data_IF_678426667557
#
_entry.id   IF_678426667557
#
_cell.length_a   1.000
_cell.length_b   1.000
_cell.length_c   1.000
_cell.angle_alpha   90.00
_cell.angle_beta   90.00
_cell.angle_gamma   90.00
#
_symmetry.space_group_name_H-M   'P 1'
#
loop_
_entity.id
_entity.type
_entity.pdbx_description
1 polymer ?
#
# COMPACT_ATOMS: atom_id res chain seq x y z
N UNK A 1 -33.50 28.50 10.54
CA UNK A 1 -32.29 29.25 11.29
C UNK A 1 -31.38 28.95 9.59
N UNK A 2 -31.56 30.28 8.48
CA UNK A 2 -30.84 29.99 7.54
C UNK A 2 -29.35 30.32 7.59
N UNK A 3 -28.52 29.26 7.55
CA UNK A 3 -27.25 29.13 7.62
C UNK A 3 -26.93 29.59 5.83
N UNK A 4 -26.61 30.94 5.66
CA UNK A 4 -25.95 31.36 4.57
C UNK A 4 -24.68 31.16 4.62
N UNK A 5 -24.11 30.09 3.32
CA UNK A 5 -23.14 29.49 2.95
C UNK A 5 -22.12 31.15 2.04
N UNK A 6 -21.33 32.00 2.54
CA UNK A 6 -20.89 32.97 1.76
C UNK A 6 -20.04 32.59 0.89
N UNK A 7 -20.55 32.95 -0.38
CA UNK A 7 -20.07 32.67 -2.00
C UNK A 7 -18.86 33.10 -1.47
N UNK A 8 -17.33 33.06 -2.37
CA UNK A 8 -16.26 33.43 -2.85
C UNK A 8 -15.22 33.90 -1.27
N UNK A 9 -14.21 32.36 -1.29
CA UNK A 9 -12.45 32.64 -0.43
C UNK A 9 -11.44 32.72 -1.52
N UNK A 10 -11.34 33.87 -2.35
CA UNK A 10 -9.84 33.60 -2.51
C UNK A 10 -9.09 33.64 -1.12
N UNK A 11 -8.28 32.71 -0.92
CA UNK A 11 -7.70 32.40 0.26
C UNK A 11 -6.33 32.26 0.12
N UNK A 12 -6.12 32.63 1.57
CA UNK A 12 -4.22 33.12 1.81
C UNK A 12 -4.21 31.71 2.54
N UNK A 13 -2.60 31.52 2.17
CA UNK A 13 -1.64 30.71 2.90
C UNK A 13 -1.84 31.32 4.55
N UNK A 14 -2.01 30.26 5.76
CA UNK A 14 -2.20 30.55 6.96
C UNK A 14 -3.22 31.70 7.51
N UNK A 15 -4.24 31.62 6.83
CA UNK A 15 -5.41 32.18 7.56
C UNK A 15 -6.41 31.48 8.17
N UNK A 16 -7.04 31.56 9.73
CA UNK A 16 -8.02 31.05 9.88
C UNK A 16 -9.18 30.87 9.87
N UNK A 17 -9.99 29.93 9.53
CA UNK A 17 -11.16 30.09 8.90
C UNK A 17 -12.07 29.67 10.25
N UNK A 18 -13.00 30.57 10.49
CA UNK A 18 -14.26 30.10 11.50
C UNK A 18 -15.13 28.83 11.10
N UNK A 19 -15.23 28.13 11.56
CA UNK A 19 -15.86 26.67 10.80
C UNK A 19 -17.06 26.60 11.50
N UNK A 20 -17.37 27.06 13.04
CA UNK A 20 -19.00 27.22 13.44
C UNK A 20 -18.60 28.53 14.91
N UNK A 21 -19.30 29.50 14.78
CA UNK A 21 -20.11 30.76 15.38
C UNK A 21 -20.70 30.43 16.96
N UNK A 22 -20.61 29.93 17.78
CA UNK A 22 -21.41 30.19 18.64
C UNK A 22 -21.37 31.14 20.03
N UNK A 23 -22.65 32.25 19.52
CA UNK A 23 -22.18 33.62 19.68
C UNK A 23 -21.31 34.57 19.46
N UNK A 24 -20.68 35.28 19.86
CA UNK A 24 -19.67 36.56 19.68
C UNK A 24 -18.52 35.71 19.80
N UNK A 25 -18.12 34.53 19.87
CA UNK A 25 -17.01 33.57 20.03
C UNK A 25 -16.65 32.76 19.07
N UNK A 26 -16.17 32.38 17.67
CA UNK A 26 -15.57 31.18 17.12
C UNK A 26 -15.18 30.22 18.50
N UNK A 27 -15.11 28.90 18.03
CA UNK A 27 -15.18 28.08 18.70
C UNK A 27 -13.98 27.02 18.43
N UNK A 28 -14.34 27.42 16.88
CA UNK A 28 -13.29 26.44 16.08
C UNK A 28 -12.45 26.90 15.40
N UNK A 29 -11.45 27.02 14.75
CA UNK A 29 -10.64 27.80 14.16
C UNK A 29 -9.57 26.66 12.87
N UNK A 30 -9.97 26.85 11.54
CA UNK A 30 -9.16 25.76 11.16
C UNK A 30 -7.98 26.37 10.47
N UNK A 31 -6.86 26.44 10.61
CA UNK A 31 -6.00 26.86 10.17
C UNK A 31 -5.56 25.93 8.55
N UNK A 32 -5.75 26.89 7.46
CA UNK A 32 -5.56 25.96 6.36
C UNK A 32 -3.43 26.52 6.26
N UNK A 33 -3.31 24.67 6.42
CA UNK A 33 -1.80 24.53 5.84
C UNK A 33 -1.69 24.35 4.36
N UNK A 34 -1.00 24.62 3.82
CA UNK A 34 -0.61 24.09 2.04
C UNK A 34 0.42 23.44 2.26
N UNK A 35 -0.19 22.71 1.42
CA UNK A 35 0.33 20.90 0.97
C UNK A 35 1.94 21.71 0.29
N UNK A 36 2.71 20.25 0.37
CA UNK A 36 4.17 20.53 0.30
C UNK A 36 4.03 19.48 -2.08
N UNK A 37 4.45 20.72 -2.75
CA UNK A 37 4.24 19.18 -3.56
C UNK A 37 5.14 18.64 -4.31
N UNK A 38 5.04 17.03 -4.16
CA UNK A 38 6.07 15.98 -4.39
C UNK A 38 6.46 15.72 -5.45
N UNK A 39 5.90 15.99 -6.56
CA UNK A 39 5.84 15.51 -8.07
C UNK A 39 5.00 16.25 -8.80
N UNK A 40 5.00 16.89 -9.91
CA UNK A 40 4.03 16.79 -10.95
C UNK A 40 4.35 15.66 -12.16
N UNK A 41 3.05 15.55 -12.52
CA UNK A 41 3.30 14.76 -13.84
C UNK A 41 1.78 14.62 -14.39
N UNK A 42 1.34 14.37 -15.89
CA UNK A 42 0.70 14.23 -16.50
C UNK A 42 -1.03 14.20 -16.22
N UNK A 43 -1.00 13.41 -15.35
CA UNK A 43 -2.10 13.11 -14.03
C UNK A 43 -2.50 14.46 -13.01
N UNK A 44 -1.48 14.95 -13.11
CA UNK A 44 -1.54 16.19 -12.04
C UNK A 44 -0.83 15.79 -11.11
N UNK A 45 -0.21 17.06 -9.87
CA UNK A 45 0.39 17.20 -9.07
C UNK A 45 0.18 16.10 -7.78
N UNK A 46 1.20 15.08 -7.18
CA UNK A 46 0.99 14.55 -5.65
C UNK A 46 1.35 15.83 -4.88
N UNK A 47 1.05 15.82 -3.71
CA UNK A 47 1.08 16.93 -2.91
C UNK A 47 1.16 15.64 -1.46
N UNK A 48 1.60 16.23 -1.05
CA UNK A 48 1.69 15.81 0.57
C UNK A 48 1.58 16.85 1.82
N UNK A 49 0.51 16.42 2.30
CA UNK A 49 -0.90 16.95 3.04
C UNK A 49 0.02 17.27 4.38
N UNK A 50 -0.39 18.43 5.62
CA UNK A 50 -0.01 18.16 6.79
C UNK A 50 0.54 16.85 7.55
N UNK A 51 0.94 17.07 8.66
CA UNK A 51 1.70 15.39 9.03
C UNK A 51 0.02 15.82 10.36
N UNK A 52 -0.72 14.62 10.15
CA UNK A 52 -1.37 14.16 11.60
C UNK A 52 -0.76 13.82 12.49
N UNK A 53 -0.72 13.62 13.87
CA UNK A 53 0.16 13.22 14.66
C UNK A 53 -1.30 12.46 15.61
N UNK A 54 -1.06 11.55 16.05
CA UNK A 54 -1.73 10.64 16.94
C UNK A 54 -1.49 10.29 18.54
N UNK A 55 -1.92 10.58 19.38
CA UNK A 55 -1.57 10.21 21.16
C UNK A 55 -1.06 9.05 20.98
N UNK A 56 -1.20 8.49 22.22
CA UNK A 56 -0.69 7.19 22.32
C UNK A 56 -1.87 6.07 22.36
N UNK A 57 -3.00 6.70 22.50
CA UNK A 57 -4.23 6.20 22.59
C UNK A 57 -4.33 5.96 21.11
N UNK A 58 -4.00 6.06 20.15
CA UNK A 58 -4.57 5.95 18.42
C UNK A 58 -5.47 7.19 17.93
N UNK A 59 -5.44 8.33 18.85
CA UNK A 59 -7.06 9.31 18.57
C UNK A 59 -5.95 10.56 17.84
N UNK A 60 -6.55 10.96 17.18
CA UNK A 60 -5.87 12.39 16.84
C UNK A 60 -5.86 13.25 17.47
N UNK A 61 -4.82 13.76 17.65
CA UNK A 61 -4.10 14.89 19.17
C UNK A 61 -3.76 16.56 17.88
N UNK A 62 -2.98 16.13 16.87
CA UNK A 62 -3.15 17.51 15.91
C UNK A 62 -2.77 17.41 14.28
N UNK A 63 -2.97 18.26 13.66
CA UNK A 63 -2.67 18.61 12.84
C UNK A 63 -1.54 19.50 12.81
N UNK A 64 -0.10 19.59 11.70
CA UNK A 64 1.33 19.83 12.14
C UNK A 64 1.70 19.91 10.76
N UNK A 65 2.24 21.42 9.88
CA UNK A 65 2.53 21.40 8.96
C UNK A 65 4.40 20.38 8.49
N UNK A 66 4.16 19.66 7.39
CA UNK A 66 4.61 19.04 7.58
C UNK A 66 6.41 19.22 7.57
N UNK A 67 7.07 18.56 7.90
CA UNK A 67 8.83 18.61 7.97
C UNK A 67 9.28 18.44 6.92
N UNK A 68 10.09 19.72 5.74
CA UNK A 68 10.62 19.19 4.96
C UNK A 68 11.57 18.21 4.77
N UNK A 69 12.01 17.28 5.53
CA UNK A 69 12.52 15.93 5.90
C UNK A 69 12.30 14.76 5.76
N UNK A 70 10.97 15.13 5.67
CA UNK A 70 10.25 13.98 5.24
C UNK A 70 9.42 14.12 3.78
N UNK A 71 9.28 15.67 3.71
CA UNK A 71 8.89 15.67 1.92
C UNK A 71 10.26 14.85 1.25
N UNK A 72 11.59 14.98 1.64
CA UNK A 72 12.48 14.92 1.07
C UNK A 72 12.88 13.37 0.58
N UNK A 73 12.59 13.17 1.93
CA UNK A 73 12.44 11.19 2.33
C UNK A 73 11.19 10.41 1.12
N UNK A 74 10.12 10.74 0.94
CA UNK A 74 8.50 10.85 0.43
C UNK A 74 9.35 11.42 -1.17
N UNK A 75 10.08 11.89 -1.88
CA UNK A 75 10.60 12.51 -3.28
C UNK A 75 11.47 11.48 -3.92
N UNK A 76 12.23 10.63 -2.88
CA UNK A 76 13.64 9.70 -2.94
C UNK A 76 12.88 8.85 -3.17
N UNK A 77 11.55 8.15 -2.24
CA UNK A 77 10.85 6.98 -2.54
C UNK A 77 10.43 7.07 -3.57
N UNK A 78 9.33 8.05 -3.97
CA UNK A 78 9.26 8.19 -5.32
C UNK A 78 10.07 7.96 -6.53
N UNK A 79 11.06 8.97 -6.90
CA UNK A 79 12.32 9.08 -7.78
C UNK A 79 12.82 7.04 -7.59
N UNK A 80 13.28 6.51 -6.82
CA UNK A 80 13.18 4.68 -6.76
C UNK A 80 12.14 4.24 -6.99
N UNK A 81 10.81 4.53 -7.13
CA UNK A 81 9.81 3.89 -7.64
C UNK A 81 9.98 4.02 -9.48
N UNK A 82 9.61 5.36 -9.43
CA UNK A 82 10.06 5.58 -11.03
C UNK A 82 11.41 5.14 -11.75
N UNK A 83 12.41 4.55 -10.51
CA UNK A 83 13.91 3.92 -11.53
C UNK A 83 13.72 2.63 -11.97
N UNK A 84 13.09 1.86 -10.80
CA UNK A 84 13.03 0.44 -10.65
C UNK A 84 11.55 -0.02 -10.92
N UNK A 85 10.49 0.67 -11.33
CA UNK A 85 9.47 0.30 -11.84
C UNK A 85 8.49 1.56 -12.30
N UNK A 86 8.64 1.80 -14.03
CA UNK A 86 8.12 2.86 -14.41
C UNK A 86 6.76 2.57 -14.80
N UNK A 87 6.15 1.82 -14.82
CA UNK A 87 4.83 1.15 -15.45
C UNK A 87 3.88 1.39 -13.93
N UNK A 88 4.54 1.40 -12.56
CA UNK A 88 3.80 1.15 -11.15
C UNK A 88 4.48 2.52 -10.65
N UNK A 89 5.24 3.53 -11.39
CA UNK A 89 4.85 5.18 -10.47
C UNK A 89 3.91 5.95 -11.53
N UNK A 90 3.80 5.37 -13.06
CA UNK A 90 2.39 5.61 -13.69
C UNK A 90 1.21 5.26 -13.43
N UNK A 91 0.97 4.11 -12.57
CA UNK A 91 -0.16 4.08 -11.91
C UNK A 91 -0.44 4.76 -10.82
N UNK A 92 0.81 4.83 -10.12
CA UNK A 92 0.66 5.74 -9.02
C UNK A 92 0.49 7.38 -9.12
N UNK A 93 1.06 7.54 -10.27
CA UNK A 93 0.68 8.70 -10.77
C UNK A 93 -1.02 9.46 -11.21
N UNK A 94 -1.46 8.28 -11.42
CA UNK A 94 -2.68 8.31 -11.93
C UNK A 94 -3.91 7.69 -10.81
N UNK A 95 -3.53 7.33 -9.77
CA UNK A 95 -4.17 6.76 -8.96
C UNK A 95 -4.28 7.74 -7.37
N UNK A 96 -2.98 8.85 -7.14
CA UNK A 96 -2.73 8.88 -5.87
C UNK A 96 -2.62 10.26 -6.03
N UNK A 97 -3.34 11.39 -5.54
CA UNK A 97 -3.02 12.88 -5.42
C UNK A 97 -2.42 13.44 -4.47
N UNK A 98 -2.72 13.07 -3.24
CA UNK A 98 -2.66 13.57 -1.97
C UNK A 98 -2.13 12.04 -1.01
N UNK A 99 -1.08 12.76 -0.20
CA UNK A 99 -0.57 11.80 0.60
C UNK A 99 -0.56 12.49 1.80
N UNK A 100 -1.14 11.77 3.20
CA UNK A 100 -1.12 12.64 4.80
C UNK A 100 -0.02 11.84 5.29
N UNK A 101 0.95 12.27 5.84
CA UNK A 101 1.94 11.58 6.72
C UNK A 101 1.09 11.41 8.23
N UNK A 102 1.66 10.34 8.60
CA UNK A 102 1.21 9.68 9.46
C UNK A 102 2.60 9.80 10.88
N UNK A 103 1.90 10.61 11.89
CA UNK A 103 3.02 10.50 13.39
C UNK A 103 1.93 9.71 14.49
N UNK A 104 2.07 8.03 14.19
CA UNK A 104 0.94 7.23 14.53
C UNK A 104 2.27 5.61 15.14
N UNK A 105 2.72 5.80 16.25
CA UNK A 105 2.97 4.24 16.41
C UNK A 105 1.61 3.30 16.46
N UNK A 106 2.46 2.24 16.06
CA UNK A 106 1.62 0.68 15.67
C UNK A 106 0.32 0.97 14.60
N UNK A 107 0.49 2.56 13.46
CA UNK A 107 -0.37 2.72 12.64
C UNK A 107 0.91 2.75 11.27
N UNK A 108 0.61 1.80 10.28
CA UNK A 108 1.16 1.86 9.08
C UNK A 108 0.68 2.70 8.21
N UNK A 109 -0.75 2.15 7.59
CA UNK A 109 -0.53 3.07 6.18
C UNK A 109 -1.93 2.61 5.98
N UNK A 110 -3.00 3.52 5.96
CA UNK A 110 -4.11 3.46 5.19
C UNK A 110 -4.65 4.02 4.21
N UNK A 111 -5.24 3.77 3.58
CA UNK A 111 -6.85 4.71 2.84
C UNK A 111 -7.90 4.18 2.54
N UNK A 112 -8.98 4.97 2.41
CA UNK A 112 -10.70 4.92 2.21
C UNK A 112 -10.83 4.94 0.80
N UNK A 113 -11.74 3.41 1.21
CA UNK A 113 -12.42 3.33 -0.14
C UNK A 113 -13.75 4.63 -0.64
N UNK A 114 -13.99 5.58 0.07
CA UNK A 114 -15.07 6.65 -0.28
C UNK A 114 -13.85 7.93 -0.31
N UNK A 115 -12.29 7.68 -0.37
CA UNK A 115 -11.43 9.14 -0.37
C UNK A 115 -10.94 8.34 -1.31
N UNK A 116 -11.13 8.05 -2.42
CA UNK A 116 -9.85 7.48 -3.76
C UNK A 116 -8.80 9.07 -3.66
N UNK A 117 -7.83 8.65 -4.02
CA UNK A 117 -6.09 9.01 -4.35
C UNK A 117 -5.94 9.69 -3.23
N UNK A 118 -6.32 9.51 -1.44
CA UNK A 118 -5.79 10.23 -0.49
C UNK A 118 -5.44 8.90 0.35
N UNK A 119 -4.16 8.87 0.21
CA UNK A 119 -3.41 8.42 1.35
C UNK A 119 -2.77 8.57 2.16
N UNK A 120 -3.08 7.98 3.66
CA UNK A 120 -2.24 8.35 5.13
C UNK A 120 -0.91 6.80 5.06
N UNK A 121 0.08 7.76 5.48
CA UNK A 121 1.23 7.04 5.67
C UNK A 121 1.99 7.29 6.74
N UNK A 122 2.42 6.25 7.49
CA UNK A 122 3.15 6.21 8.46
C UNK A 122 4.74 7.01 7.67
N UNK A 123 5.78 8.01 8.15
CA UNK A 123 6.34 8.45 7.83
C UNK A 123 7.85 8.30 9.47
N UNK A 124 7.48 8.29 10.62
CA UNK A 124 7.99 8.60 11.45
C UNK A 124 8.54 7.28 12.18
N UNK A 125 7.96 6.35 12.04
CA UNK A 125 8.62 4.61 12.39
C UNK A 125 8.82 4.09 11.09
N UNK A 126 9.00 4.22 9.75
CA UNK A 126 9.43 3.57 8.31
C UNK A 126 10.95 3.95 8.19
N UNK A 127 11.47 2.62 7.67
CA UNK A 127 12.70 3.15 6.56
C UNK A 127 12.30 3.54 5.09
N UNK A 128 13.23 3.74 4.59
CA UNK A 128 13.28 3.97 3.28
C UNK A 128 12.68 2.86 2.13
N UNK A 129 12.94 1.24 2.66
CA UNK A 129 12.22 0.29 2.06
C UNK A 129 10.73 0.10 2.25
N UNK A 130 10.48 0.02 3.19
CA UNK A 130 8.92 0.25 3.99
C UNK A 130 8.24 1.79 3.50
N UNK A 131 8.59 2.73 3.36
CA UNK A 131 7.96 3.52 2.40
C UNK A 131 8.21 3.56 0.86
N UNK A 132 8.61 2.92 0.44
CA UNK A 132 8.51 2.51 -1.13
C UNK A 132 7.42 1.49 -0.87
N UNK A 133 7.57 0.51 -0.28
CA UNK A 133 6.30 -0.03 -0.07
C UNK A 133 5.32 0.65 0.51
N UNK A 134 4.88 1.17 1.89
CA UNK A 134 3.80 1.52 1.77
C UNK A 134 2.81 2.91 0.85
N UNK A 135 3.79 3.14 -0.69
CA UNK A 135 3.43 4.03 -1.34
C UNK A 135 2.77 2.80 -2.57
N UNK A 136 3.30 2.28 -2.72
CA UNK A 136 2.64 1.35 -3.88
C UNK A 136 1.25 0.09 -2.88
N UNK A 137 1.48 -0.11 -1.70
CA UNK A 137 0.44 -0.81 -0.87
C UNK A 137 -0.77 -0.18 -0.83
N UNK A 138 -1.02 1.45 -0.45
CA UNK A 138 -2.07 2.45 -0.72
C UNK A 138 -2.78 2.28 -1.78
N UNK A 139 -1.45 2.74 -3.09
CA UNK A 139 -1.58 3.12 -3.93
C UNK A 139 -2.86 1.49 -5.18
N UNK A 140 -1.72 0.27 -4.43
CA UNK A 140 -3.06 -0.66 -4.93
C UNK A 140 -3.96 -1.19 -4.32
N UNK A 141 -4.11 -0.52 -3.40
CA UNK A 141 -5.74 0.00 -2.57
C UNK A 141 -6.86 0.92 -3.50
N UNK A 142 -6.72 1.92 -4.14
CA UNK A 142 -6.95 2.90 -4.88
C UNK A 142 -7.08 2.17 -6.21
N UNK A 143 -6.55 1.63 -6.82
CA UNK A 143 -6.70 0.26 -7.77
C UNK A 143 -7.66 -0.30 -7.99
N UNK A 144 -7.44 -1.13 -6.49
CA UNK A 144 -8.73 -2.42 -6.76
C UNK A 144 -9.91 -1.89 -6.32
N UNK A 145 -9.92 -0.52 -5.12
CA UNK A 145 -11.64 0.16 -5.13
C UNK A 145 -11.94 0.33 -6.59
N UNK A 146 -11.26 1.20 -7.46
CA UNK A 146 -11.95 1.70 -9.09
C UNK A 146 -12.07 0.45 -9.68
N UNK A 147 -11.58 -0.95 -9.61
CA UNK A 147 -12.20 -2.15 -10.07
C UNK A 147 -13.27 -2.67 -9.41
N UNK A 148 -13.15 -2.67 -8.32
CA UNK A 148 -14.30 -2.76 -7.42
C UNK A 148 -15.50 -2.01 -8.11
N UNK A 149 -15.49 -0.65 -8.03
CA UNK A 149 -15.94 0.72 -8.40
C UNK A 149 -17.29 0.43 -9.99
N UNK A 150 -16.16 -0.21 -10.80
CA UNK A 150 -16.83 -0.49 -12.29
C UNK A 150 -17.31 -1.90 -12.64
N UNK A 151 -16.60 -2.83 -12.03
CA UNK A 151 -17.11 -4.44 -12.51
C UNK A 151 -17.38 -4.74 -10.68
N UNK A 152 -18.77 -6.08 -10.64
CA UNK A 152 -18.73 -6.65 -9.92
C UNK A 152 -18.11 -7.87 -9.70
N UNK A 153 -17.29 -7.95 -8.78
CA UNK A 153 -16.19 -9.04 -8.67
C UNK A 153 -16.61 -11.07 -8.08
N UNK A 154 -17.95 -10.13 -6.76
CA UNK A 154 -18.02 -11.53 -6.40
C UNK A 154 -19.90 -11.22 -6.57
N UNK A 155 -20.22 -12.63 -6.52
CA UNK A 155 -21.84 -13.13 -6.30
C UNK A 155 -22.46 -13.13 -4.72
N UNK A 156 -23.36 -12.51 -4.61
CA UNK A 156 -23.84 -12.76 -3.78
C UNK A 156 -23.62 -11.89 -2.17
N UNK A 157 -23.87 -11.95 -0.79
CA UNK A 157 -22.73 -11.90 0.12
C UNK A 157 -22.37 -12.42 0.89
N UNK A 158 -21.16 -12.71 0.19
CA UNK A 158 -20.51 -14.01 0.88
C UNK A 158 -19.00 -13.35 2.36
N UNK A 159 -19.92 -12.59 3.25
CA UNK A 159 -18.92 -12.09 4.54
C UNK A 159 -18.40 -13.39 5.70
N UNK A 160 -19.04 -14.49 5.37
CA UNK A 160 -18.34 -15.52 6.09
C UNK A 160 -16.70 -15.39 6.29
N UNK A 161 -16.17 -15.59 7.07
CA UNK A 161 -14.90 -15.48 7.54
C UNK A 161 -13.89 -17.28 7.53
N UNK A 162 -14.23 -17.43 6.23
CA UNK A 162 -13.78 -19.06 6.01
C UNK A 162 -12.64 -19.14 5.79
N UNK A 163 -11.78 -18.10 4.76
CA UNK A 163 -10.49 -18.59 4.27
C UNK A 163 -9.21 -17.71 5.24
N UNK A 164 -8.17 -18.23 5.12
CA UNK A 164 -7.16 -17.82 6.30
C UNK A 164 -6.08 -16.67 5.27
N UNK A 165 -6.05 -15.54 6.19
CA UNK A 165 -5.59 -14.70 5.40
C UNK A 165 -3.64 -14.87 6.03
N UNK A 166 -2.84 -15.15 4.89
CA UNK A 166 -1.21 -15.43 5.82
C UNK A 166 -1.03 -13.91 5.77
N UNK A 167 -1.31 -12.59 5.77
CA UNK A 167 -1.53 -11.82 6.07
C UNK A 167 -1.69 -10.78 7.81
N UNK A 168 -2.94 -11.72 8.16
CA UNK A 168 -3.68 -11.29 9.04
C UNK A 168 -3.36 -12.63 10.09
N UNK A 169 -3.17 -13.99 10.08
CA UNK A 169 -2.96 -14.85 10.89
C UNK A 169 -4.42 -15.32 11.22
N UNK A 170 -5.60 -14.88 10.31
CA UNK A 170 -6.46 -14.68 11.02
C UNK A 170 -7.75 -15.64 9.58
N UNK A 171 -9.10 -15.82 9.99
CA UNK A 171 -10.01 -16.38 9.14
C UNK A 171 -10.40 -14.85 8.07
N UNK A 172 -11.24 -14.93 6.80
CA UNK A 172 -11.36 -13.93 6.72
C UNK A 172 -12.56 -14.05 5.70
N UNK A 173 -13.27 -12.98 5.38
CA UNK A 173 -14.31 -12.83 4.42
C UNK A 173 -13.66 -12.96 2.58
N UNK A 174 -14.18 -13.78 1.84
CA UNK A 174 -13.77 -13.77 0.84
C UNK A 174 -13.36 -12.24 0.44
N UNK A 175 -13.89 -11.60 0.35
CA UNK A 175 -14.27 -9.89 -0.45
C UNK A 175 -12.17 -9.87 0.16
N UNK A 176 -12.36 -10.07 1.34
CA UNK A 176 -10.94 -9.63 2.71
C UNK A 176 -9.84 -10.11 2.26
N UNK A 177 -9.97 -11.81 1.56
CA UNK A 177 -8.80 -12.08 0.66
C UNK A 177 -8.55 -11.60 -1.09
N UNK A 178 -9.71 -11.59 -1.59
CA UNK A 178 -9.13 -10.77 -2.85
C UNK A 178 -8.34 -9.55 -2.66
N UNK A 179 -8.99 -8.91 -1.47
CA UNK A 179 -8.49 -7.73 -1.41
C UNK A 179 -7.20 -7.76 -1.13
N UNK A 180 -6.32 -8.07 -0.44
CA UNK A 180 -5.16 -8.82 0.31
C UNK A 180 -4.44 -9.61 -0.81
N UNK A 181 -4.64 -10.40 -1.20
CA UNK A 181 -4.12 -11.26 -2.25
C UNK A 181 -3.92 -9.98 -3.22
N UNK A 182 -4.59 -8.94 -4.14
CA UNK A 182 -4.36 -8.02 -5.29
C UNK A 182 -3.05 -7.43 -4.66
N UNK A 183 -3.28 -6.48 -3.25
CA UNK A 183 -2.40 -5.59 -2.44
C UNK A 183 -1.20 -5.98 -2.54
N UNK A 184 -0.94 -7.47 -2.46
CA UNK A 184 0.20 -7.98 -2.23
C UNK A 184 1.20 -9.03 -3.52
N UNK A 185 0.15 -8.91 -4.14
CA UNK A 185 0.50 -9.35 -5.34
C UNK A 185 1.92 -8.26 -6.13
N UNK A 186 0.54 -6.55 -5.68
CA UNK A 186 1.23 -5.45 -6.44
C UNK A 186 3.06 -5.33 -5.70
N UNK A 187 2.92 -5.87 -3.96
CA UNK A 187 4.28 -6.18 -3.36
C UNK A 187 5.15 -6.54 -4.02
N UNK A 188 4.83 -7.69 -4.50
CA UNK A 188 5.81 -8.89 -5.15
C UNK A 188 6.07 -8.46 -5.96
N UNK A 189 5.42 -7.45 -7.16
CA UNK A 189 6.29 -7.19 -8.43
C UNK A 189 7.03 -5.79 -7.98
N UNK A 190 6.52 -5.02 -6.54
CA UNK A 190 7.10 -4.07 -6.42
C UNK A 190 9.01 -4.63 -6.22
N UNK A 191 9.17 -5.65 -5.36
CA UNK A 191 10.25 -6.27 -4.81
C UNK A 191 10.94 -7.27 -5.98
N UNK A 192 10.09 -8.00 -6.93
CA UNK A 192 11.09 -8.35 -7.92
C UNK A 192 11.63 -6.92 -8.77
N UNK A 193 10.92 -5.94 -8.83
CA UNK A 193 11.34 -4.98 -9.65
C UNK A 193 12.69 -4.42 -9.04
N UNK A 194 12.35 -4.48 -8.14
CA UNK A 194 13.70 -3.85 -6.89
C UNK A 194 14.77 -4.53 -6.70
N UNK A 195 14.74 -5.51 -6.84
CA UNK A 195 15.52 -6.56 -7.25
C UNK A 195 16.43 -6.68 -8.27
N UNK A 196 15.49 -6.89 -9.41
CA UNK A 196 16.01 -6.64 -11.23
C UNK A 196 17.21 -5.66 -11.29
N UNK A 197 16.16 -4.21 -10.83
CA UNK A 197 16.59 -3.13 -10.77
C UNK A 197 18.34 -2.99 -9.98
N UNK A 198 18.40 -3.56 -8.95
CA UNK A 198 19.81 -3.56 -8.25
C UNK A 198 20.83 -4.46 -8.63
N UNK A 199 20.30 -5.94 -9.59
CA UNK A 199 21.05 -6.70 -9.93
C UNK A 199 21.88 -6.49 -10.76
N UNK A 200 22.32 -5.48 -11.60
CA UNK A 200 23.27 -5.16 -12.84
C UNK A 200 24.48 -3.82 -12.02
N UNK A 201 25.71 -3.82 -12.15
CA UNK A 201 26.85 -2.74 -11.54
C UNK A 201 26.23 -1.54 -11.78
N UNK A 202 25.72 -1.00 -12.55
CA UNK A 202 24.85 0.38 -12.67
C UNK A 202 23.77 0.68 -11.67
N UNK A 203 22.75 -0.84 -11.33
CA UNK A 203 21.93 -1.03 -10.68
C UNK A 203 22.79 -0.29 -9.22
N UNK A 204 23.31 -1.21 -9.01
CA UNK A 204 24.56 -1.53 -7.50
C UNK A 204 24.68 -0.23 -7.16
N UNK A 205 25.50 1.06 -8.05
CA UNK A 205 25.53 2.22 -7.73
C UNK A 205 24.54 2.81 -7.53
N UNK A 206 23.19 2.83 -8.54
CA UNK A 206 21.95 3.58 -8.11
C UNK A 206 21.04 3.25 -6.97
N UNK A 207 21.55 2.10 -6.53
CA UNK A 207 20.40 1.48 -5.11
C UNK A 207 21.65 2.29 -4.30
N UNK A 208 23.00 2.22 -4.13
CA UNK A 208 23.65 3.08 -3.35
C UNK A 208 23.47 4.40 -3.09
N UNK A 209 23.20 5.20 -4.35
CA UNK A 209 22.82 6.80 -4.35
C UNK A 209 21.17 7.14 -4.15
N UNK A 210 20.47 5.85 -4.31
CA UNK A 210 19.27 6.16 -3.65
C UNK A 210 19.31 5.76 -1.87
N UNK A 211 20.23 5.87 -1.49
CA UNK A 211 20.77 5.38 -0.02
C UNK A 211 19.72 4.15 0.81
N UNK A 212 19.96 3.31 -0.11
CA UNK A 212 19.60 2.04 0.43
C UNK A 212 21.18 0.83 0.43
N UNK A 213 20.60 0.07 1.15
CA UNK A 213 22.10 -0.65 1.51
C UNK A 213 21.94 -2.17 1.05
N UNK A 214 23.31 -2.88 0.79
CA UNK A 214 23.03 -4.48 0.63
C UNK A 214 22.42 -4.83 1.72
N UNK A 215 21.85 -4.79 3.03
CA UNK A 215 20.90 -5.65 3.51
C UNK A 215 19.64 -5.17 3.01
N UNK A 216 19.35 -3.96 2.69
CA UNK A 216 17.71 -3.50 1.93
C UNK A 216 17.41 -4.20 0.43
N UNK A 217 18.45 -4.82 0.00
CA UNK A 217 18.55 -5.42 -1.39
C UNK A 217 17.80 -7.10 -0.81
N UNK A 218 18.89 -7.42 0.44
CA UNK A 218 18.68 -8.96 0.69
C UNK A 218 16.79 -8.89 1.46
N UNK A 219 16.38 -7.86 2.05
CA UNK A 219 15.38 -7.81 2.62
C UNK A 219 14.37 -7.86 1.28
N UNK A 220 14.24 -6.95 0.34
CA UNK A 220 13.63 -6.84 -0.48
C UNK A 220 13.43 -8.08 -1.54
N UNK A 221 14.34 -8.88 -1.77
CA UNK A 221 14.31 -9.93 -1.70
C UNK A 221 13.27 -11.35 -1.38
N UNK A 222 13.72 -11.25 -0.27
CA UNK A 222 12.80 -12.07 1.39
C UNK A 222 11.69 -11.66 1.06
N UNK A 223 11.30 -10.24 1.11
CA UNK A 223 9.74 -9.69 1.12
C UNK A 223 9.16 -10.38 -0.41
N UNK A 224 9.75 -10.21 -1.17
CA UNK A 224 9.39 -10.43 -2.72
C UNK A 224 8.89 -12.34 -2.35
N UNK A 225 9.70 -13.01 -2.13
CA UNK A 225 9.39 -14.65 -2.04
C UNK A 225 8.51 -14.84 -0.90
N UNK A 226 8.33 -13.84 0.46
CA UNK A 226 7.53 -13.92 1.19
C UNK A 226 5.76 -13.57 0.90
N UNK A 227 5.54 -12.97 -0.27
CA UNK A 227 4.80 -12.09 -0.83
C UNK A 227 4.46 -13.17 -1.42
N UNK A 228 5.44 -13.73 -2.59
CA UNK A 228 4.83 -15.21 -3.36
C UNK A 228 4.01 -16.32 -2.43
N UNK A 229 4.56 -16.60 -1.66
CA UNK A 229 4.46 -18.00 -0.90
C UNK A 229 2.84 -17.60 -0.34
N UNK A 230 2.15 -16.32 0.18
CA UNK A 230 1.31 -15.97 1.00
C UNK A 230 0.23 -15.94 -0.33
N UNK A 231 1.00 -14.93 -1.36
CA UNK A 231 -0.37 -14.90 -2.43
C UNK A 231 -0.64 -16.42 -3.24
N UNK A 232 0.62 -16.77 -3.48
CA UNK A 232 0.25 -18.41 -3.82
C UNK A 232 -0.96 -19.08 -2.86
N UNK A 233 -0.79 -19.47 -1.60
CA UNK A 233 -1.40 -19.78 -0.58
C UNK A 233 -2.62 -19.02 -0.90
N UNK A 234 -3.14 -17.86 -0.98
CA UNK A 234 -4.82 -17.16 -1.12
C UNK A 234 -5.52 -17.35 -2.48
N UNK A 235 -4.59 -17.42 -3.72
CA UNK A 235 -5.18 -17.67 -4.64
C UNK A 235 -5.63 -18.63 -5.01
N UNK A 236 -5.20 -20.18 -4.23
CA UNK A 236 -5.48 -21.40 -4.49
C UNK A 236 -7.36 -21.42 -3.67
N UNK A 237 -7.15 -20.49 -2.81
CA UNK A 237 -8.59 -20.45 -2.00
C UNK A 237 -9.43 -19.50 -2.89
N UNK A 238 -8.91 -18.41 -3.66
CA UNK A 238 -9.68 -17.85 -4.62
C UNK A 238 -10.31 -18.56 -5.60
N UNK A 239 -9.33 -19.39 -6.24
CA UNK A 239 -9.54 -20.08 -7.47
C UNK A 239 -11.00 -21.65 -6.90
N UNK A 240 -10.43 -21.86 -5.69
CA UNK A 240 -11.85 -22.69 -4.98
C UNK A 240 -12.93 -22.09 -4.70
N UNK A 241 -12.98 -20.68 -4.86
CA UNK A 241 -13.79 -19.87 -4.36
C UNK A 241 -14.98 -19.24 -6.04
N UNK A 242 -13.61 -19.31 -6.81
CA UNK A 242 -14.39 -19.85 -7.93
C UNK A 242 -15.04 -20.44 -8.80
N UNK A 243 -14.01 -21.26 -8.43
CA UNK A 243 -14.18 -22.72 -9.44
C UNK A 243 -15.45 -23.56 -9.01
N UNK A 244 -15.34 -23.62 -7.73
CA UNK A 244 -15.86 -24.81 -7.21
C UNK A 244 -17.52 -24.23 -6.05
N UNK A 245 -17.51 -23.20 -5.11
CA UNK A 245 -18.10 -22.42 -4.82
C UNK A 245 -18.94 -21.31 -5.75
N UNK A 246 -18.23 -20.67 -7.16
CA UNK A 246 -19.12 -20.29 -7.75
C UNK A 246 -19.23 -18.40 -7.40
N UNK A 247 -18.48 -18.68 -6.10
CA UNK A 247 -18.48 -17.16 -5.48
C UNK A 247 -18.09 -15.98 -6.23
N UNK A 248 -17.26 -16.11 -7.26
CA UNK A 248 -16.64 -14.84 -8.27
C UNK A 248 -17.58 -15.01 -9.54
N UNK A 249 -17.57 -13.54 -9.85
CA UNK A 249 -18.11 -13.60 -11.42
C UNK A 249 -16.83 -13.78 -12.26
N UNK A 250 -17.38 -13.85 -13.68
CA UNK A 250 -16.48 -13.62 -14.47
C UNK A 250 -15.61 -12.37 -14.21
N UNK A 251 -15.99 -10.97 -13.95
CA UNK A 251 -14.79 -10.24 -13.92
C UNK A 251 -13.75 -10.20 -12.70
N UNK A 252 -14.63 -11.09 -11.41
CA UNK A 252 -13.69 -11.68 -10.16
C UNK A 252 -12.34 -12.69 -10.42
N UNK A 253 -13.14 -14.01 -11.39
CA UNK A 253 -12.35 -14.89 -11.88
C UNK A 253 -10.89 -14.70 -12.90
N UNK A 254 -11.15 -13.18 -13.91
CA UNK A 254 -10.88 -12.70 -14.54
C UNK A 254 -9.44 -12.17 -13.62
N UNK A 255 -9.58 -11.09 -12.69
CA UNK A 255 -8.49 -10.65 -12.05
C UNK A 255 -7.98 -11.57 -11.04
N UNK A 256 -8.32 -12.68 -10.93
CA UNK A 256 -7.30 -13.72 -9.91
C UNK A 256 -6.63 -14.32 -11.09
N UNK A 257 -6.96 -14.87 -12.14
CA UNK A 257 -6.23 -15.70 -13.42
C UNK A 257 -4.99 -14.45 -14.03
N UNK A 258 -5.75 -12.82 -13.27
CA UNK A 258 -4.19 -11.98 -14.17
C UNK A 258 -2.84 -11.69 -12.71
N UNK A 259 -3.79 -11.97 -11.95
CA UNK A 259 -2.59 -12.27 -10.25
C UNK A 259 -1.85 -13.34 -10.31
N UNK A 260 -2.46 -14.27 -10.70
CA UNK A 260 -1.77 -15.74 -10.66
C UNK A 260 -0.92 -15.87 -12.01
N UNK A 261 -1.08 -15.54 -13.43
CA UNK A 261 -0.48 -14.85 -14.04
C UNK A 261 0.78 -14.15 -13.80
N UNK A 262 0.41 -12.76 -12.97
CA UNK A 262 1.61 -11.69 -12.80
C UNK A 262 2.41 -12.79 -12.10
N UNK A 263 2.05 -13.56 -10.84
CA UNK A 263 3.11 -14.24 -10.11
C UNK A 263 3.15 -14.88 -10.02
N UNK A 264 3.28 -15.72 -11.17
CA UNK A 264 3.96 -17.56 -11.83
C UNK A 264 5.38 -16.37 -12.88
N UNK A 265 5.09 -14.96 -13.14
CA UNK A 265 6.10 -14.33 -13.61
C UNK A 265 7.60 -13.89 -12.51
N UNK A 266 6.68 -13.40 -11.66
CA UNK A 266 7.86 -12.60 -10.80
C UNK A 266 8.72 -13.67 -9.60
N UNK A 267 7.72 -15.14 -9.91
CA UNK A 267 8.51 -16.67 -9.17
C UNK A 267 9.69 -16.69 -10.13
N UNK A 268 9.03 -16.93 -10.96
CA UNK A 268 10.31 -17.26 -12.35
C UNK A 268 11.76 -16.30 -11.73
N UNK A 269 11.53 -14.83 -12.53
CA UNK A 269 12.98 -14.06 -11.74
C UNK A 269 13.32 -14.33 -10.79
N UNK A 270 12.81 -14.61 -9.60
CA UNK A 270 12.88 -14.58 -7.80
C UNK A 270 13.70 -16.17 -7.56
N UNK A 271 13.77 -16.69 -8.18
CA UNK A 271 14.16 -18.32 -8.07
C UNK A 271 15.64 -18.62 -8.44
N UNK A 272 16.32 -17.51 -8.76
CA UNK A 272 18.07 -17.56 -8.65
C UNK A 272 18.51 -16.90 -7.59
N UNK A 273 17.43 -15.95 -6.54
CA UNK A 273 17.85 -15.66 -5.45
C UNK A 273 17.65 -16.10 -4.37
N UNK A 274 16.75 -17.21 -4.57
CA UNK A 274 16.00 -17.81 -3.46
C UNK A 274 17.47 -18.54 -2.59
N UNK A 275 18.15 -19.25 -3.08
CA UNK A 275 19.21 -19.24 -2.04
C UNK A 275 20.00 -18.50 -1.45
N UNK A 276 20.08 -17.38 -2.18
CA UNK A 276 20.66 -16.17 -1.73
C UNK A 276 20.13 -15.72 -0.64
N UNK A 277 18.89 -15.65 -0.38
CA UNK A 277 18.18 -15.06 0.76
C UNK A 277 18.43 -16.21 1.53
N UNK A 278 17.82 -17.58 1.43
CA UNK A 278 18.10 -18.89 2.17
C UNK A 278 19.36 -18.76 3.09
N UNK A 279 20.37 -18.30 2.11
CA UNK A 279 21.73 -18.10 3.07
C UNK A 279 21.92 -16.85 4.29
N UNK A 280 21.11 -15.77 3.55
CA UNK A 280 21.13 -14.52 4.51
C UNK A 280 20.86 -14.68 5.83
N UNK A 281 20.44 -13.23 6.44
CA UNK A 281 19.88 -13.36 7.72
C UNK A 281 18.70 -13.57 7.72
N UNK A 282 18.41 -13.35 6.41
CA UNK A 282 16.79 -13.42 6.48
C UNK A 282 16.04 -15.16 5.81
N UNK A 283 16.79 -16.27 6.15
CA UNK A 283 16.76 -17.15 5.39
C UNK A 283 15.91 -18.13 6.59
N UNK A 284 16.06 -17.82 8.08
CA UNK A 284 15.36 -18.74 8.98
C UNK A 284 13.99 -17.96 8.88
N UNK A 285 14.04 -16.88 8.97
CA UNK A 285 12.18 -16.22 8.64
C UNK A 285 11.51 -16.45 7.83
N UNK A 286 12.42 -16.59 6.39
CA UNK A 286 11.65 -17.45 5.28
C UNK A 286 10.69 -18.87 5.73
N UNK A 287 11.97 -19.37 6.17
CA UNK A 287 11.49 -21.09 6.53
C UNK A 287 10.29 -21.02 7.85
N UNK A 288 10.38 -20.30 8.27
CA UNK A 288 9.34 -20.35 9.53
C UNK A 288 7.98 -19.61 8.58
N UNK A 289 8.19 -18.75 8.64
CA UNK A 289 6.96 -18.05 7.19
C UNK A 289 6.21 -19.50 6.23
N UNK A 290 7.18 -20.14 5.96
CA UNK A 290 6.85 -21.57 5.01
C UNK A 290 6.41 -22.49 6.03
N UNK A 291 6.87 -22.79 6.92
CA UNK A 291 6.21 -23.37 7.65
C UNK A 291 5.00 -22.91 8.56
N UNK A 292 4.61 -21.95 8.73
CA UNK A 292 3.51 -21.51 9.23
C UNK A 292 2.41 -21.57 8.16
N UNK A 293 2.97 -21.79 6.34
CA UNK A 293 1.88 -21.44 5.93
C UNK A 293 1.21 -22.99 5.24
N UNK A 294 2.55 -23.83 5.64
CA UNK A 294 1.53 -25.37 5.79
C UNK A 294 1.04 -25.37 6.98
N UNK A 295 1.51 -25.19 7.93
CA UNK A 295 0.49 -25.70 9.23
C UNK A 295 -0.87 -25.44 8.78
N UNK A 296 -0.86 -23.82 8.46
CA UNK A 296 -2.23 -22.85 8.27
C UNK A 296 -2.91 -23.77 7.08
N UNK A 297 -2.15 -24.06 6.10
CA UNK A 297 -3.70 -25.45 5.20
C UNK A 297 -3.66 -26.71 5.66
N UNK A 298 -3.18 -27.26 6.61
CA UNK A 298 -3.33 -28.54 7.28
C UNK A 298 -4.45 -28.04 7.80
N UNK A 299 -4.81 -26.58 8.91
CA UNK A 299 -5.65 -26.60 9.38
C UNK A 299 -6.81 -25.75 9.09
N UNK A 300 -6.63 -25.51 7.93
CA UNK A 300 -7.57 -24.08 6.96
C UNK A 300 -8.42 -25.22 5.86
N UNK A 301 -7.95 -26.18 6.04
CA UNK A 301 -7.93 -26.00 3.95
C UNK A 301 -9.87 -26.23 4.05
N UNK A 302 -9.93 -25.82 2.86
CA UNK A 302 -11.59 -26.32 2.83
C UNK A 302 -12.04 -27.10 2.23
N UNK A 303 -11.05 -28.04 1.63
CA UNK A 303 -10.81 -29.26 0.73
C UNK A 303 -9.53 -30.20 0.77
#
# INVERSE_FOLDING_TARGET
MHVRVADRLVSYVGTDYALVAYGKKARWHWRRLEPLCLRESQYGALVLGPTLVYGKDKTPVAVRPTRPEIAARMRRALSVIASAWPEGDRLLASLTSRVVPLKASGVVSFSYRHRPGLSAINCFDRDRLDLIDDLIHENSHHHLNLLLRKDAMYQHDHNQEIFYSPWRRSLRPLRGILHATFTFTMGAMLFERLSTWASSRAGTARWKRAGLSPRDLQRARYRCLEEIDSVRYSLKDLDLAGGHFKWLTRGGKQVVKQLADALAHIEQQMLTHEKDVSRSSFGPALRRHRAELARARELFSLV
#
